data_IF_615322645822
#
_entry.id   IF_615322645822
#
_cell.length_a   1.000
_cell.length_b   1.000
_cell.length_c   1.000
_cell.angle_alpha   90.00
_cell.angle_beta   90.00
_cell.angle_gamma   90.00
#
_symmetry.space_group_name_H-M   'P 1'
#
loop_
_entity.id
_entity.type
_entity.pdbx_description
1 polymer ?
#
# COMPACT_ATOMS: atom_id res chain seq x y z
N UNK A 1 11.31 26.96 -37.59
CA UNK A 1 9.84 25.70 -37.16
C UNK A 1 10.14 24.59 -36.96
N UNK A 2 10.66 23.76 -37.81
CA UNK A 2 11.14 22.29 -37.38
C UNK A 2 11.71 21.98 -36.65
N UNK A 3 12.64 22.82 -35.56
CA UNK A 3 13.29 22.50 -34.41
C UNK A 3 12.22 22.82 -32.90
N UNK A 4 11.11 23.32 -33.10
CA UNK A 4 10.24 23.58 -32.06
C UNK A 4 9.42 22.09 -32.41
N UNK A 5 8.37 22.07 -33.52
CA UNK A 5 8.30 20.62 -33.53
C UNK A 5 8.56 19.36 -33.16
N UNK A 6 9.97 19.32 -33.78
CA UNK A 6 10.97 17.77 -32.93
C UNK A 6 11.03 17.64 -31.34
N UNK A 7 11.04 19.18 -31.02
CA UNK A 7 10.79 19.45 -29.07
C UNK A 7 9.81 18.80 -28.95
N UNK A 8 8.67 19.73 -29.44
CA UNK A 8 7.47 19.04 -28.59
C UNK A 8 7.31 17.44 -29.07
N UNK A 9 7.54 17.12 -29.77
CA UNK A 9 7.15 15.66 -30.22
C UNK A 9 8.04 14.42 -29.24
N UNK A 10 9.31 15.29 -28.98
CA UNK A 10 10.24 14.44 -28.14
C UNK A 10 9.64 14.65 -26.46
N UNK A 11 9.60 15.36 -26.21
CA UNK A 11 8.39 16.10 -24.26
C UNK A 11 7.10 15.04 -24.91
N UNK A 12 6.58 14.86 -25.39
CA UNK A 12 4.93 14.27 -25.65
C UNK A 12 5.41 12.69 -25.35
N UNK A 13 6.08 12.54 -26.38
CA UNK A 13 6.85 10.67 -26.01
C UNK A 13 7.48 10.85 -24.65
N UNK A 14 8.01 11.69 -23.78
CA UNK A 14 8.49 11.51 -22.39
C UNK A 14 7.17 11.19 -22.10
N UNK A 15 6.38 12.17 -22.16
CA UNK A 15 5.05 12.39 -21.06
C UNK A 15 4.81 11.26 -20.97
N UNK A 16 4.30 10.28 -22.34
CA UNK A 16 3.31 9.31 -22.73
C UNK A 16 4.05 8.04 -21.92
N UNK A 17 5.87 7.91 -21.82
CA UNK A 17 6.33 6.80 -21.09
C UNK A 17 6.17 6.79 -19.51
N UNK A 18 6.53 8.27 -19.36
CA UNK A 18 5.96 8.04 -17.40
C UNK A 18 4.82 8.24 -17.54
N UNK A 19 3.88 8.22 -18.22
CA UNK A 19 2.35 8.25 -18.22
C UNK A 19 2.04 6.48 -17.80
N UNK A 20 2.91 5.50 -18.93
CA UNK A 20 2.46 4.22 -18.78
C UNK A 20 3.38 3.49 -17.54
N UNK A 21 4.76 4.13 -17.23
CA UNK A 21 5.46 3.61 -16.34
C UNK A 21 4.77 3.50 -14.71
N UNK A 22 4.24 5.30 -14.56
CA UNK A 22 3.00 5.88 -13.19
C UNK A 22 1.68 4.55 -13.52
N UNK A 23 1.06 4.15 -14.80
CA UNK A 23 -0.04 3.45 -14.40
C UNK A 23 0.53 2.06 -14.65
N UNK A 24 1.50 1.79 -14.58
CA UNK A 24 2.08 0.29 -14.32
C UNK A 24 2.35 0.08 -12.63
N UNK A 25 3.34 0.70 -12.83
CA UNK A 25 3.17 1.21 -10.93
C UNK A 25 2.08 1.02 -10.27
N UNK A 26 1.27 1.97 -10.59
CA UNK A 26 0.11 1.96 -10.03
C UNK A 26 -1.04 0.79 -10.09
N UNK A 27 -1.09 -0.13 -11.20
CA UNK A 27 -1.91 -1.42 -11.12
C UNK A 27 -0.74 -2.19 -10.57
N UNK A 28 0.31 -2.03 -10.45
CA UNK A 28 0.93 -3.05 -9.35
C UNK A 28 1.20 -2.82 -7.60
N UNK A 29 0.55 -2.16 -7.50
CA UNK A 29 0.30 -1.16 -6.04
C UNK A 29 -1.10 -1.43 -5.77
N UNK A 30 -1.97 -1.91 -6.94
CA UNK A 30 -3.51 -2.15 -6.80
C UNK A 30 -3.45 -3.46 -6.68
N UNK A 31 -2.75 -3.93 -7.27
CA UNK A 31 -2.81 -5.75 -7.57
C UNK A 31 -1.64 -6.27 -5.90
N UNK A 32 -1.41 -5.16 -5.32
CA UNK A 32 -0.56 -5.15 -4.08
C UNK A 32 -1.78 -5.03 -2.56
N UNK A 33 -2.71 -3.87 -3.01
CA UNK A 33 -3.76 -3.42 -2.35
C UNK A 33 -4.92 -4.91 -2.31
N UNK A 34 -5.05 -5.73 -3.38
CA UNK A 34 -5.96 -6.87 -3.34
C UNK A 34 -5.29 -7.40 -2.82
N UNK A 35 -3.94 -7.80 -2.31
CA UNK A 35 -3.19 -8.76 -1.44
C UNK A 35 -3.70 -8.37 -0.07
N UNK A 36 -3.62 -7.21 0.32
CA UNK A 36 -4.00 -6.78 1.50
C UNK A 36 -5.41 -6.78 2.06
N UNK A 37 -6.28 -7.19 0.97
CA UNK A 37 -7.92 -6.92 0.52
C UNK A 37 -8.13 -8.64 0.81
N UNK A 38 -7.46 -9.32 0.30
CA UNK A 38 -7.13 -10.69 0.41
C UNK A 38 -7.54 -11.21 1.83
N UNK A 39 -8.34 -11.53 2.08
CA UNK A 39 -8.12 -12.18 3.83
C UNK A 39 -7.02 -13.15 3.48
N UNK A 40 -6.07 -13.10 4.55
CA UNK A 40 -4.95 -13.83 4.54
C UNK A 40 -5.56 -15.26 5.40
N UNK A 41 -6.24 -15.96 4.93
CA UNK A 41 -6.77 -17.03 6.20
C UNK A 41 -5.93 -17.95 6.50
N UNK A 42 -4.77 -17.60 7.36
CA UNK A 42 -3.87 -18.62 8.26
C UNK A 42 -4.86 -19.34 8.83
N UNK A 43 -4.31 -20.90 9.27
CA UNK A 43 -4.62 -21.58 10.26
C UNK A 43 -3.96 -20.93 11.34
N UNK A 44 -4.42 -20.84 12.92
CA UNK A 44 -3.78 -20.54 13.88
C UNK A 44 -2.00 -20.66 13.88
N UNK A 45 -1.75 -22.12 13.85
CA UNK A 45 -0.65 -22.72 14.16
C UNK A 45 0.38 -22.27 12.77
N UNK A 46 -0.26 -21.48 11.66
CA UNK A 46 0.78 -21.10 10.43
C UNK A 46 0.84 -19.59 11.33
N UNK A 47 0.58 -18.81 11.72
CA UNK A 47 0.59 -17.48 11.94
C UNK A 47 2.09 -17.21 12.31
N UNK A 48 2.76 -17.62 13.76
CA UNK A 48 3.62 -17.71 14.40
C UNK A 48 5.02 -17.96 12.95
N UNK A 49 5.23 -18.96 12.78
CA UNK A 49 6.00 -19.11 11.69
C UNK A 49 5.91 -18.17 9.87
N UNK A 50 4.81 -18.19 9.59
CA UNK A 50 4.79 -16.90 9.02
C UNK A 50 5.34 -15.09 9.14
N UNK A 51 4.86 -14.84 10.44
CA UNK A 51 5.23 -13.32 10.92
C UNK A 51 6.94 -13.81 11.31
N UNK A 52 7.48 -14.82 11.34
CA UNK A 52 8.65 -14.93 11.73
C UNK A 52 9.64 -14.82 10.87
N UNK A 53 8.89 -15.63 9.34
CA UNK A 53 9.88 -15.72 8.16
C UNK A 53 9.43 -14.07 7.50
N UNK A 54 8.60 -13.53 7.39
CA UNK A 54 8.06 -12.12 7.45
C UNK A 54 9.37 -11.09 8.16
N UNK A 55 9.13 -10.92 9.54
CA UNK A 55 9.85 -10.20 10.05
C UNK A 55 11.90 -10.59 9.73
N UNK A 56 12.37 -11.99 9.34
CA UNK A 56 13.44 -12.42 8.91
C UNK A 56 13.82 -11.49 7.63
N UNK A 57 13.25 -11.61 6.46
CA UNK A 57 13.06 -11.02 5.12
C UNK A 57 12.65 -9.33 5.81
N UNK A 58 12.32 -8.61 6.47
CA UNK A 58 12.19 -7.21 6.62
C UNK A 58 13.35 -7.32 6.90
N UNK A 59 14.27 -7.79 8.12
CA UNK A 59 15.92 -7.50 8.14
C UNK A 59 16.53 -7.39 7.40
N UNK A 60 16.60 -8.69 6.40
CA UNK A 60 17.34 -8.55 5.11
C UNK A 60 17.32 -8.03 4.03
N UNK A 61 15.94 -7.10 3.96
CA UNK A 61 15.09 -6.40 2.97
C UNK A 61 14.16 -4.88 3.51
N UNK A 62 14.83 -4.16 4.36
CA UNK A 62 13.70 -3.32 4.94
C UNK A 62 13.17 -2.80 4.13
N UNK A 63 11.79 -2.46 3.89
CA UNK A 63 10.64 -2.31 2.98
C UNK A 63 9.33 -1.70 3.11
N UNK A 64 8.45 -1.16 2.94
CA UNK A 64 6.86 -0.90 3.41
C UNK A 64 6.13 -2.42 2.95
N UNK A 65 6.68 -2.68 1.94
CA UNK A 65 5.95 -4.04 1.68
C UNK A 65 6.18 -5.16 2.67
N UNK A 66 6.58 -5.39 3.11
CA UNK A 66 7.09 -6.65 4.60
C UNK A 66 6.26 -6.10 5.55
N UNK A 67 6.19 -4.98 6.19
CA UNK A 67 5.21 -4.42 6.90
C UNK A 67 4.02 -4.16 7.18
N UNK A 68 3.68 -4.21 5.47
CA UNK A 68 2.08 -4.36 5.06
C UNK A 68 1.92 -6.15 5.04
N UNK A 69 2.37 -6.87 4.88
CA UNK A 69 2.10 -8.18 5.04
C UNK A 69 1.94 -8.31 6.59
N UNK A 70 2.76 -7.68 7.36
CA UNK A 70 2.95 -8.56 8.84
C UNK A 70 1.41 -7.50 9.18
N UNK A 71 1.26 -6.38 9.23
CA UNK A 71 -0.53 -5.76 9.35
C UNK A 71 -0.80 -6.85 8.98
N UNK A 72 -1.51 -7.17 7.55
CA UNK A 72 -2.54 -8.01 7.08
C UNK A 72 -2.30 -9.47 8.15
N UNK A 73 -1.35 -10.18 8.13
CA UNK A 73 -1.25 -11.42 9.00
C UNK A 73 -2.04 -11.38 10.21
N UNK A 74 -1.44 -10.08 10.82
CA UNK A 74 -1.82 -9.72 12.56
C UNK A 74 -3.35 -9.35 12.91
N UNK A 75 -3.56 -8.88 11.55
CA UNK A 75 -5.16 -8.36 11.48
C UNK A 75 -6.05 -9.72 11.04
N UNK A 76 -5.18 -10.28 10.26
CA UNK A 76 -5.95 -11.99 9.99
C UNK A 76 -6.19 -12.23 11.19
N UNK A 77 -5.06 -12.28 12.08
CA UNK A 77 -5.18 -13.71 13.36
C UNK A 77 -6.34 -12.78 14.52
N UNK A 78 -6.37 -11.19 14.49
CA UNK A 78 -7.43 -10.81 15.21
C UNK A 78 -6.44 -10.15 16.30
N UNK A 79 -4.93 -10.02 16.16
CA UNK A 79 -4.22 -8.70 16.91
C UNK A 79 -4.35 -7.76 16.04
N UNK A 80 -4.97 -6.67 16.35
CA UNK A 80 -5.47 -5.16 15.71
C UNK A 80 -4.16 -4.21 16.35
N UNK A 81 -4.25 -4.69 17.55
CA UNK A 81 -3.25 -3.72 17.89
C UNK A 81 -1.40 -3.97 17.58
N UNK A 82 -0.93 -4.87 17.30
CA UNK A 82 -0.35 -5.42 16.47
C UNK A 82 0.21 -4.99 14.73
N UNK A 83 -1.26 -5.22 14.35
CA UNK A 83 -1.71 -4.47 12.76
C UNK A 83 -1.35 -3.70 12.89
N UNK A 84 -2.21 -2.44 13.46
CA UNK A 84 -1.88 -1.02 13.68
C UNK A 84 -0.74 -0.47 13.46
N UNK A 85 0.06 -1.00 14.74
CA UNK A 85 1.86 -0.58 14.81
C UNK A 85 2.30 -1.17 13.68
N UNK A 86 2.14 -2.14 13.15
CA UNK A 86 3.24 -2.32 11.94
C UNK A 86 2.58 -1.65 10.42
N UNK A 87 1.39 -1.16 9.94
CA UNK A 87 0.45 -0.14 9.32
C UNK A 87 1.18 1.04 9.44
N UNK A 88 1.37 1.15 10.62
CA UNK A 88 1.72 2.67 11.00
C UNK A 88 3.18 2.65 11.16
N UNK A 89 3.96 2.13 11.10
CA UNK A 89 5.47 1.76 10.20
C UNK A 89 5.77 1.93 8.89
N UNK A 90 4.75 1.53 8.41
CA UNK A 90 4.64 1.31 6.59
C UNK A 90 5.02 2.70 6.40
N UNK A 91 3.84 3.34 7.18
CA UNK A 91 3.23 5.10 6.71
C UNK A 91 4.36 5.60 7.21
N UNK A 92 5.39 5.59 8.09
CA UNK A 92 6.58 5.96 8.71
C UNK A 92 7.89 5.60 7.49
N UNK A 93 7.99 4.66 6.63
CA UNK A 93 8.61 4.77 6.07
C UNK A 93 8.37 4.98 4.49
N UNK A 94 7.25 5.42 4.29
CA UNK A 94 6.88 6.04 2.84
C UNK A 94 5.65 6.41 3.12
N UNK A 95 4.95 7.84 3.20
CA UNK A 95 4.26 8.48 3.86
C UNK A 95 3.35 8.60 2.92
N UNK A 96 3.49 8.72 1.48
CA UNK A 96 2.66 8.67 0.28
C UNK A 96 2.27 7.21 -0.09
N UNK A 97 2.74 5.98 0.24
CA UNK A 97 2.22 5.15 0.22
C UNK A 97 0.87 4.60 0.52
N UNK A 98 0.05 4.88 -0.68
CA UNK A 98 -1.30 4.45 -0.99
C UNK A 98 -2.05 3.25 -0.16
N UNK A 99 -1.19 2.19 -0.33
CA UNK A 99 -1.40 0.83 0.67
C UNK A 99 -1.56 1.01 2.19
N UNK A 100 -0.29 1.23 2.21
CA UNK A 100 -0.12 2.27 4.33
C UNK A 100 -1.46 2.55 4.60
N UNK A 101 -1.76 3.55 4.06
CA UNK A 101 -2.49 4.16 4.49
C UNK A 101 -4.09 3.64 3.93
N UNK A 102 -4.12 3.03 3.38
CA UNK A 102 -5.68 1.73 2.95
C UNK A 102 -5.56 0.62 4.34
N UNK A 103 -4.44 0.03 4.48
CA UNK A 103 -4.24 -1.04 5.59
C UNK A 103 -4.86 -0.10 7.28
N UNK A 104 -3.99 0.92 6.96
CA UNK A 104 -4.63 1.53 8.53
C UNK A 104 -5.89 2.07 8.46
N UNK A 105 -6.54 2.76 7.59
CA UNK A 105 -8.22 2.77 7.45
C UNK A 105 -9.00 1.43 7.75
N UNK A 106 -8.42 0.56 7.63
CA UNK A 106 -9.12 -1.12 7.98
C UNK A 106 -8.87 -1.72 9.02
N UNK A 107 -7.87 -1.70 9.31
CA UNK A 107 -7.54 -2.04 10.98
C UNK A 107 -7.65 -1.46 12.23
N UNK A 108 -8.35 -0.13 11.96
CA UNK A 108 -8.55 0.72 12.52
C UNK A 108 -9.98 0.78 13.00
N UNK A 109 -10.52 0.77 14.09
CA UNK A 109 -11.59 1.10 14.49
C UNK A 109 -13.04 1.63 13.72
N UNK A 110 -14.18 1.10 13.42
CA UNK A 110 -14.90 1.49 12.16
C UNK A 110 -15.59 2.77 12.83
N UNK A 111 -15.50 3.84 12.29
CA UNK A 111 -16.22 4.99 12.45
C UNK A 111 -14.77 6.22 13.76
N UNK A 112 -13.86 5.50 13.58
CA UNK A 112 -12.56 6.48 14.62
C UNK A 112 -12.45 7.19 14.03
N UNK A 113 -11.53 8.52 14.34
CA UNK A 113 -11.20 9.16 13.78
C UNK A 113 -9.98 9.40 13.06
N UNK A 114 -9.84 7.81 13.54
CA UNK A 114 -8.13 7.65 12.91
C UNK A 114 -8.59 6.23 11.64
N UNK A 115 -9.52 5.72 11.51
CA UNK A 115 -10.28 5.25 10.55
C UNK A 115 -10.32 6.37 9.45
N UNK A 116 -11.06 7.29 9.83
CA UNK A 116 -11.70 8.80 8.87
C UNK A 116 -10.58 9.24 8.38
N UNK A 117 -9.47 9.24 8.94
CA UNK A 117 -8.01 10.36 8.91
C UNK A 117 -7.54 9.42 7.74
N UNK A 118 -7.19 8.45 7.74
CA UNK A 118 -6.73 7.01 7.26
C UNK A 118 -7.17 6.99 5.90
N UNK A 119 -8.55 6.91 5.23
CA UNK A 119 -9.31 7.01 4.70
C UNK A 119 -9.10 8.38 3.93
N UNK A 120 -9.28 9.49 4.43
CA UNK A 120 -9.25 10.55 3.60
C UNK A 120 -7.96 10.53 3.02
N UNK A 121 -6.56 10.03 3.93
CA UNK A 121 -4.76 10.07 3.33
C UNK A 121 -5.22 9.58 1.91
N UNK A 122 -5.59 8.00 1.99
CA UNK A 122 -5.84 7.18 0.93
C UNK A 122 -6.40 7.57 -0.55
N UNK A 123 -7.45 8.44 -0.06
CA UNK A 123 -7.95 9.28 -1.18
C UNK A 123 -6.92 10.50 -1.95
N UNK A 124 -6.39 11.30 -0.84
CA UNK A 124 -5.69 12.21 -1.42
C UNK A 124 -4.39 11.65 -2.35
N UNK A 125 -3.87 10.17 -1.66
CA UNK A 125 -3.10 10.21 -2.50
C UNK A 125 -3.55 9.11 -3.67
N UNK A 126 -4.65 8.66 -4.06
CA UNK A 126 -5.39 8.39 -4.72
C UNK A 126 -6.97 8.70 -5.31
N UNK A 127 -7.02 9.42 -6.07
CA UNK A 127 -8.52 10.34 -5.87
C UNK A 127 -9.19 9.67 -6.80
N UNK A 128 -9.18 8.66 -7.37
CA UNK A 128 -9.73 7.65 -8.77
C UNK A 128 -9.76 5.97 -8.36
N UNK A 129 -9.06 5.73 -7.34
CA UNK A 129 -9.80 4.67 -6.24
C UNK A 129 -11.05 4.62 -6.18
N UNK A 130 -11.52 3.45 -6.18
CA UNK A 130 -12.96 3.72 -5.80
C UNK A 130 -13.09 3.55 -4.53
N UNK A 131 -13.63 4.65 -4.05
CA UNK A 131 -14.67 4.39 -2.92
C UNK A 131 -14.79 3.31 -2.64
N UNK A 132 -14.22 2.45 -1.28
CA UNK A 132 -14.08 0.95 -0.96
C UNK A 132 -16.16 1.22 0.19
N UNK A 133 -16.75 0.01 0.02
CA UNK A 133 -18.45 0.18 0.76
C UNK A 133 -18.38 0.59 1.98
#
# INVERSE_FOLDING_TARGET
MVARALLSLASLAIAAVLAVELVAERRVAEARVEILKARIDLPAARVAPVLADLRAAERRRPGTEAGLLIAGVEFSSGDEAAAEKAARKAIRREPENFAAWTALARISAPGSREAKAAARRARELNPLAPGGP
#
